data_IF_065507580043
#
_entry.id   IF_065507580043
#
_cell.length_a   1.000
_cell.length_b   1.000
_cell.length_c   1.000
_cell.angle_alpha   90.00
_cell.angle_beta   90.00
_cell.angle_gamma   90.00
#
_symmetry.space_group_name_H-M   'P 1'
#
loop_
_entity.id
_entity.type
_entity.pdbx_description
1 polymer ?
#
# COMPACT_ATOMS: atom_id res chain seq x y z
N UNK A 1 -54.16 -10.32 34.91
CA UNK A 1 -53.61 -8.93 34.70
C UNK A 1 -52.38 -8.99 34.71
N UNK A 2 -51.81 -8.92 35.91
CA UNK A 2 -50.59 -8.97 36.64
C UNK A 2 -49.39 -9.78 35.81
N UNK A 3 -49.99 -11.16 35.79
CA UNK A 3 -49.12 -12.00 35.02
C UNK A 3 -48.67 -11.43 33.37
N UNK A 4 -49.61 -11.22 32.32
CA UNK A 4 -49.24 -10.72 31.09
C UNK A 4 -48.80 -9.32 30.96
N UNK A 5 -48.87 -8.79 31.86
CA UNK A 5 -47.82 -7.53 32.49
C UNK A 5 -46.55 -7.70 32.20
N UNK A 6 -46.26 -8.64 33.15
CA UNK A 6 -44.84 -9.34 33.84
C UNK A 6 -44.37 -10.52 32.14
N UNK A 7 -45.23 -11.02 31.58
CA UNK A 7 -44.56 -11.13 30.41
C UNK A 7 -44.18 -10.08 29.47
N UNK A 8 -45.13 -9.21 29.16
CA UNK A 8 -44.78 -7.93 28.12
C UNK A 8 -43.13 -8.10 28.77
N UNK A 9 -43.19 -7.39 30.19
CA UNK A 9 -42.14 -6.83 30.62
C UNK A 9 -41.06 -7.41 30.36
N UNK A 10 -40.56 -8.76 30.62
CA UNK A 10 -39.77 -9.47 30.13
C UNK A 10 -39.56 -9.51 28.66
N UNK A 11 -40.96 -9.98 27.80
CA UNK A 11 -40.02 -9.53 26.72
C UNK A 11 -39.43 -8.41 25.93
N UNK A 12 -39.62 -6.93 26.61
CA UNK A 12 -39.28 -6.14 26.19
C UNK A 12 -37.56 -5.71 26.80
N UNK A 13 -37.56 -6.37 28.20
CA UNK A 13 -35.93 -6.78 28.56
C UNK A 13 -35.11 -7.41 27.78
N UNK A 14 -35.92 -8.64 27.16
CA UNK A 14 -34.92 -9.46 26.27
C UNK A 14 -34.78 -8.16 25.08
N UNK A 15 -35.57 -7.61 24.46
CA UNK A 15 -35.83 -6.42 23.37
C UNK A 15 -34.50 -5.88 23.87
N UNK A 16 -34.44 -5.15 24.55
CA UNK A 16 -33.57 -3.97 24.99
C UNK A 16 -31.86 -4.73 25.39
N UNK A 17 -31.96 -5.83 25.77
CA UNK A 17 -30.56 -6.37 25.98
C UNK A 17 -30.13 -6.68 24.67
N UNK A 18 -30.80 -7.27 23.49
CA UNK A 18 -30.19 -7.45 22.17
C UNK A 18 -29.94 -6.05 21.84
N UNK A 19 -30.83 -4.99 22.18
CA UNK A 19 -30.14 -3.95 20.86
C UNK A 19 -29.06 -3.28 21.85
N UNK A 20 -28.81 -3.31 22.84
CA UNK A 20 -27.51 -2.66 23.78
C UNK A 20 -26.24 -3.91 23.54
N UNK A 21 -26.62 -4.96 23.46
CA UNK A 21 -25.44 -5.87 22.74
C UNK A 21 -25.00 -5.53 21.27
N UNK A 22 -26.11 -5.67 20.41
CA UNK A 22 -25.69 -5.00 19.08
C UNK A 22 -24.97 -4.00 19.13
N UNK A 23 -25.51 -3.32 19.84
CA UNK A 23 -25.03 -1.48 19.78
C UNK A 23 -23.29 -1.34 19.88
N UNK A 24 -22.62 -2.67 20.42
CA UNK A 24 -21.75 -2.82 21.14
C UNK A 24 -20.89 -3.56 20.31
N UNK A 25 -21.77 -4.79 19.77
CA UNK A 25 -20.73 -5.72 19.11
C UNK A 25 -20.69 -5.03 17.84
N UNK A 26 -21.15 -3.76 17.11
CA UNK A 26 -20.94 -3.88 15.72
C UNK A 26 -20.41 -3.03 15.50
N UNK A 27 -19.87 -1.70 16.16
CA UNK A 27 -18.68 -0.79 16.06
C UNK A 27 -17.37 -1.62 16.50
N UNK A 28 -17.38 -2.58 17.00
CA UNK A 28 -15.71 -2.87 17.61
C UNK A 28 -16.04 -4.43 16.73
N UNK A 29 -16.84 -5.28 15.83
CA UNK A 29 -16.70 -5.88 14.68
C UNK A 29 -16.27 -5.11 13.24
N UNK A 30 -16.89 -4.04 13.31
CA UNK A 30 -16.53 -2.92 12.36
C UNK A 30 -14.85 -2.55 12.40
N UNK A 31 -14.53 -2.30 13.37
CA UNK A 31 -13.28 -1.66 13.68
C UNK A 31 -12.14 -2.93 13.44
N UNK A 32 -12.33 -3.76 13.93
CA UNK A 32 -11.59 -5.38 13.80
C UNK A 32 -11.52 -5.94 12.22
N UNK A 33 -13.04 -5.43 11.27
CA UNK A 33 -12.59 -5.35 10.19
C UNK A 33 -11.88 -4.39 8.96
N UNK A 34 -12.15 -3.22 9.65
CA UNK A 34 -11.40 -2.55 9.11
C UNK A 34 -9.74 -2.26 9.38
N UNK A 35 -9.13 -2.39 10.21
CA UNK A 35 -8.01 -3.11 11.05
C UNK A 35 -7.44 -4.28 9.85
N UNK A 36 -8.10 -5.57 9.55
CA UNK A 36 -7.81 -6.48 8.93
C UNK A 36 -7.24 -6.30 7.53
N UNK A 37 -8.79 -5.64 6.66
CA UNK A 37 -8.76 -4.78 5.54
C UNK A 37 -7.46 -3.82 5.17
N UNK A 38 -7.29 -2.98 5.92
CA UNK A 38 -6.48 -2.00 5.84
C UNK A 38 -5.03 -2.53 5.86
N UNK A 39 -4.49 -3.44 6.76
CA UNK A 39 -3.59 -4.38 7.08
C UNK A 39 -3.40 -4.99 5.19
N UNK A 40 -4.11 -5.59 4.90
CA UNK A 40 -4.32 -6.13 3.32
C UNK A 40 -3.48 -5.44 2.42
N UNK A 41 -4.10 -4.01 2.04
CA UNK A 41 -4.49 -2.87 1.05
C UNK A 41 -2.81 -2.05 1.53
N UNK A 42 -2.60 -1.79 2.62
CA UNK A 42 -1.45 -1.48 2.96
C UNK A 42 -0.05 -2.34 2.56
N UNK A 43 -0.41 -3.56 2.37
CA UNK A 43 0.73 -4.30 2.02
C UNK A 43 0.93 -4.81 0.75
N UNK A 44 -0.09 -4.09 -0.18
CA UNK A 44 -0.06 -4.25 -1.43
C UNK A 44 0.44 -2.79 -2.24
N UNK A 45 -0.08 -1.83 -1.43
CA UNK A 45 0.41 -0.49 -1.40
C UNK A 45 2.00 -0.33 -1.30
N UNK A 46 2.48 -0.61 -0.33
CA UNK A 46 3.99 -0.70 -0.44
C UNK A 46 4.67 -1.51 -1.14
N UNK A 47 4.24 -3.20 -1.75
CA UNK A 47 4.99 -3.21 -2.65
C UNK A 47 4.74 -2.68 -4.12
N UNK A 48 3.62 -1.56 -4.81
CA UNK A 48 3.27 -0.62 -5.48
C UNK A 48 4.54 0.10 -5.25
N UNK A 49 4.55 0.65 -4.33
CA UNK A 49 5.36 1.81 -3.64
C UNK A 49 7.34 1.69 -4.48
N UNK A 50 7.54 0.23 -3.59
CA UNK A 50 8.77 -0.42 -3.75
C UNK A 50 8.81 -0.42 -5.28
N UNK A 51 7.98 -1.11 -6.09
CA UNK A 51 8.40 -1.06 -7.44
C UNK A 51 8.21 0.04 -8.28
N UNK A 52 7.63 0.93 -7.92
CA UNK A 52 7.77 2.42 -8.59
C UNK A 52 9.34 3.08 -7.98
N UNK A 53 9.51 2.96 -7.12
CA UNK A 53 11.21 3.09 -6.39
C UNK A 53 12.24 2.60 -7.09
N UNK A 54 11.70 1.32 -7.62
CA UNK A 54 12.70 0.33 -9.09
C UNK A 54 12.42 1.26 -10.51
N UNK A 55 11.23 1.23 -10.56
CA UNK A 55 11.06 2.14 -12.09
C UNK A 55 12.11 3.14 -12.04
N UNK A 56 11.86 4.31 -10.80
CA UNK A 56 11.77 5.77 -11.14
C UNK A 56 14.03 5.54 -11.00
N UNK A 57 14.16 4.31 -10.22
CA UNK A 57 16.13 4.31 -10.05
C UNK A 57 16.49 3.93 -11.29
N UNK A 58 15.77 3.40 -12.47
CA UNK A 58 16.02 2.73 -14.09
C UNK A 58 15.48 4.16 -15.15
N UNK A 59 14.21 4.41 -14.89
CA UNK A 59 13.70 5.63 -15.47
C UNK A 59 13.59 6.86 -15.43
N UNK A 60 14.27 7.11 -14.17
CA UNK A 60 14.11 8.47 -13.41
C UNK A 60 12.78 9.30 -13.65
N UNK A 61 11.87 8.67 -13.87
CA UNK A 61 10.39 8.60 -12.99
C UNK A 61 10.14 7.84 -13.04
N UNK A 62 8.47 8.41 -12.30
CA UNK A 62 7.41 7.42 -12.21
C UNK A 62 6.38 7.08 -13.40
N UNK A 63 5.65 5.88 -13.08
CA UNK A 63 4.52 5.42 -14.02
C UNK A 63 3.35 5.60 -13.60
N UNK A 64 2.39 6.07 -14.11
CA UNK A 64 0.80 6.19 -13.93
C UNK A 64 0.18 5.01 -14.25
N UNK A 65 0.50 4.20 -15.12
CA UNK A 65 0.30 2.61 -15.59
C UNK A 65 0.60 1.72 -15.27
N UNK A 66 -0.44 1.04 -14.63
CA UNK A 66 0.25 -0.45 -14.01
C UNK A 66 0.46 -1.72 -15.26
N UNK A 67 0.43 -1.65 -16.55
CA UNK A 67 0.44 -2.28 -17.63
C UNK A 67 2.08 -1.96 -17.70
N UNK A 68 2.48 -0.89 -18.05
CA UNK A 68 3.91 -0.39 -17.83
C UNK A 68 4.29 -1.18 -16.48
N UNK A 69 4.21 -0.80 -15.21
CA UNK A 69 5.17 -0.85 -14.15
C UNK A 69 5.02 -2.78 -13.81
N UNK A 70 3.93 -3.41 -13.82
CA UNK A 70 3.88 -4.83 -14.08
C UNK A 70 4.63 -5.67 -15.21
N UNK A 71 5.20 -4.76 -16.45
CA UNK A 71 5.68 -5.45 -17.02
C UNK A 71 7.13 -5.30 -16.85
N UNK A 72 7.25 -4.12 -16.14
CA UNK A 72 9.09 -3.86 -15.76
C UNK A 72 9.70 -4.72 -14.65
N UNK A 73 8.30 -5.24 -13.17
CA UNK A 73 8.31 -6.23 -12.55
C UNK A 73 8.78 -7.43 -13.11
N UNK A 74 8.60 -8.08 -14.43
CA UNK A 74 8.28 -9.15 -15.00
C UNK A 74 9.30 -9.28 -15.62
N UNK A 75 9.83 -8.30 -16.48
CA UNK A 75 10.86 -8.58 -17.51
C UNK A 75 11.92 -7.89 -17.63
N UNK A 76 11.95 -6.85 -16.59
CA UNK A 76 12.75 -5.90 -16.55
C UNK A 76 14.15 -6.48 -15.63
N UNK A 77 15.83 -5.84 -15.21
CA UNK A 77 16.30 -6.15 -14.49
C UNK A 77 16.55 -4.70 -14.04
N UNK A 78 17.65 -4.68 -12.44
CA UNK A 78 18.22 -3.61 -12.15
C UNK A 78 20.00 -3.97 -12.37
N UNK A 79 20.61 -2.85 -12.71
CA UNK A 79 21.95 -2.94 -12.44
C UNK A 79 22.67 -2.63 -11.26
N UNK A 80 23.00 -3.59 -10.15
CA UNK A 80 23.62 -3.59 -9.15
C UNK A 80 25.27 -3.38 -9.35
N UNK A 81 25.53 -2.98 -8.51
CA UNK A 81 27.26 -2.53 -8.23
C UNK A 81 27.15 -3.13 -6.75
N UNK A 82 28.42 -3.89 -6.59
CA UNK A 82 29.33 -4.38 -5.49
C UNK A 82 30.51 -4.24 -5.26
N UNK A 83 31.06 -3.77 -4.31
CA UNK A 83 32.91 -3.86 -4.21
C UNK A 83 33.12 -5.42 -4.16
N UNK A 84 34.45 -5.70 -4.88
CA UNK A 84 34.87 -6.66 -5.10
C UNK A 84 35.58 -7.10 -3.33
N UNK A 85 36.22 -5.96 -3.18
CA UNK A 85 37.25 -6.11 -2.10
C UNK A 85 36.89 -4.26 -1.22
N UNK A 86 37.26 -5.15 0.22
CA UNK A 86 37.19 -3.68 1.20
C UNK A 86 38.41 -2.71 0.95
N UNK A 87 38.14 -1.52 1.11
CA UNK A 87 38.80 -0.27 0.29
C UNK A 87 39.65 -0.06 1.94
N UNK A 88 39.71 -0.37 3.00
CA UNK A 88 40.30 -0.70 4.19
C UNK A 88 41.27 -1.85 4.21
N UNK A 89 41.19 -2.99 2.78
CA UNK A 89 42.40 -3.92 2.66
C UNK A 89 43.34 -3.33 1.46
N UNK A 90 44.23 -2.84 2.16
CA UNK A 90 45.66 -2.43 1.43
C UNK A 90 46.56 -3.66 0.22
N UNK A 91 46.49 -4.83 0.90
CA UNK A 91 46.99 -5.62 0.15
C UNK A 91 45.84 -6.35 -1.16
N UNK A 92 44.59 -6.49 -0.82
CA UNK A 92 43.69 -6.81 -1.95
C UNK A 92 43.22 -6.11 -2.77
N UNK A 93 43.54 -4.49 -2.44
CA UNK A 93 43.29 -3.44 -3.25
C UNK A 93 44.73 -3.55 -4.35
N UNK A 94 45.86 -4.01 -3.71
CA UNK A 94 46.67 -3.70 -4.60
C UNK A 94 46.96 -5.00 -5.13
N UNK A 95 46.98 -5.98 -5.03
CA UNK A 95 46.51 -7.40 -5.77
C UNK A 95 45.28 -6.59 -7.13
N UNK A 96 44.49 -6.32 -6.57
CA UNK A 96 43.24 -5.92 -7.65
C UNK A 96 43.81 -5.15 -8.57
N UNK A 97 44.48 -3.77 -8.47
CA UNK A 97 45.02 -2.84 -9.21
C UNK A 97 46.30 -3.31 -10.08
N UNK A 98 46.85 -4.47 -9.64
CA UNK A 98 47.72 -5.21 -10.36
C UNK A 98 46.96 -6.14 -11.44
N UNK A 99 45.87 -6.51 -11.37
CA UNK A 99 45.05 -7.32 -12.27
C UNK A 99 44.32 -6.56 -13.35
N UNK A 100 44.23 -5.15 -13.07
CA UNK A 100 43.95 -3.97 -13.62
C UNK A 100 42.30 -3.70 -13.86
N UNK A 101 41.35 -4.74 -12.84
CA UNK A 101 40.20 -4.62 -12.35
C UNK A 101 40.27 -3.40 -11.71
N UNK A 102 38.56 -2.90 -11.71
CA UNK A 102 38.78 -1.92 -10.76
C UNK A 102 37.31 -2.88 -9.89
N UNK A 103 37.78 -2.16 -8.47
CA UNK A 103 36.90 -2.63 -7.29
C UNK A 103 35.09 -2.76 -7.27
N UNK A 104 34.88 -2.65 -8.57
CA UNK A 104 33.13 -2.52 -8.50
C UNK A 104 33.14 -3.22 -9.83
N UNK A 105 32.16 -4.40 -9.15
CA UNK A 105 31.51 -5.48 -10.41
C UNK A 105 30.55 -4.99 -10.47
N UNK A 106 29.53 -4.97 -11.87
CA UNK A 106 28.03 -4.31 -11.94
C UNK A 106 27.81 -5.85 -12.51
N UNK A 107 26.28 -6.60 -11.85
CA UNK A 107 25.43 -7.42 -12.16
C UNK A 107 24.28 -7.04 -12.62
N UNK A 108 23.35 -7.80 -13.24
CA UNK A 108 21.88 -7.74 -13.36
C UNK A 108 21.19 -8.09 -12.49
N UNK A 109 20.30 -7.82 -11.76
CA UNK A 109 19.18 -8.81 -11.06
C UNK A 109 18.12 -8.38 -11.63
N UNK A 110 16.87 -9.75 -11.74
CA UNK A 110 15.44 -9.35 -12.16
C UNK A 110 15.23 -8.31 -10.82
N UNK A 111 14.03 -7.40 -11.33
CA UNK A 111 13.12 -6.75 -10.79
C UNK A 111 12.58 -7.62 -9.62
N UNK A 112 12.23 -8.53 -10.20
CA UNK A 112 11.20 -9.10 -9.14
C UNK A 112 12.23 -9.96 -8.14
N UNK A 113 13.40 -10.40 -8.07
CA UNK A 113 13.89 -10.91 -7.41
C UNK A 113 14.46 -10.11 -6.32
N UNK A 114 14.62 -8.74 -6.97
CA UNK A 114 15.10 -7.40 -6.23
C UNK A 114 14.16 -7.22 -5.19
N UNK A 115 13.00 -6.35 -5.57
CA UNK A 115 11.97 -5.93 -4.66
C UNK A 115 11.03 -6.55 -3.56
N UNK A 116 11.02 -8.19 -4.11
CA UNK A 116 10.06 -8.78 -3.64
C UNK A 116 10.56 -10.05 -2.33
N UNK A 117 12.24 -10.04 -2.82
CA UNK A 117 12.98 -11.04 -2.00
C UNK A 117 12.98 -10.22 -0.57
N UNK A 118 12.64 -11.61 0.60
CA UNK A 118 12.45 -12.93 0.70
C UNK A 118 10.93 -13.36 0.18
N UNK A 119 10.15 -12.52 0.13
CA UNK A 119 8.86 -13.31 -0.45
C UNK A 119 8.70 -13.37 -1.81
N UNK A 120 8.52 -14.64 -1.92
CA UNK A 120 8.56 -15.15 -3.81
C UNK A 120 6.89 -14.91 -4.33
N UNK A 121 6.96 -13.45 -4.49
CA UNK A 121 5.48 -13.48 -5.34
C UNK A 121 5.52 -14.51 -6.80
N UNK A 122 4.37 -15.35 -7.20
CA UNK A 122 4.46 -15.61 -8.37
C UNK A 122 3.96 -14.55 -9.32
N UNK A 123 4.10 -15.31 -10.86
CA UNK A 123 3.39 -14.01 -11.77
C UNK A 123 2.37 -13.26 -11.64
N UNK A 124 1.47 -14.20 -11.08
CA UNK A 124 -0.61 -14.07 -10.63
C UNK A 124 -0.69 -12.99 -9.74
N UNK A 125 0.03 -13.14 -8.59
CA UNK A 125 0.22 -11.97 -7.21
C UNK A 125 0.80 -10.87 -8.13
N UNK A 126 2.15 -10.82 -9.04
CA UNK A 126 2.22 -8.78 -9.76
C UNK A 126 1.46 -8.97 -10.78
N UNK A 127 0.40 -9.40 -11.59
CA UNK A 127 -0.56 -9.37 -12.37
C UNK A 127 -1.96 -8.74 -11.52
N UNK A 128 -2.10 -9.27 -10.34
CA UNK A 128 -3.33 -9.16 -9.32
C UNK A 128 -2.39 -8.22 -8.35
N UNK A 129 -1.16 -7.43 -8.63
CA UNK A 129 -0.68 -6.26 -7.57
C UNK A 129 -2.07 -4.57 -7.64
N UNK A 130 -2.06 -4.67 -9.11
CA UNK A 130 -3.11 -3.53 -9.53
C UNK A 130 -4.47 -3.97 -8.69
N UNK A 131 -5.41 -4.67 -8.26
CA UNK A 131 -5.98 -4.87 -8.10
C UNK A 131 -6.50 -4.77 -6.37
N UNK A 132 -7.68 -3.76 -5.87
CA UNK A 132 -7.40 -3.72 -4.53
C UNK A 132 -8.24 -4.82 -3.82
N UNK A 133 -7.70 -5.39 -2.63
CA UNK A 133 -8.08 -6.24 -1.81
C UNK A 133 -9.44 -6.64 -1.33
N UNK A 134 -9.99 -7.48 -1.55
CA UNK A 134 -11.69 -7.79 -1.03
C UNK A 134 -12.65 -6.95 -2.17
N UNK A 135 -12.10 -6.93 -3.30
CA UNK A 135 -12.85 -5.98 -4.50
C UNK A 135 -13.07 -7.25 -5.59
N UNK A 136 -12.58 -9.00 -5.31
CA UNK A 136 -12.32 -9.97 -6.36
C UNK A 136 -12.02 -9.61 -7.51
N UNK A 137 -11.01 -8.99 -7.57
CA UNK A 137 -9.83 -8.21 -8.74
C UNK A 137 -10.81 -7.71 -9.95
N UNK A 138 -11.57 -7.09 -9.34
CA UNK A 138 -12.53 -5.97 -9.84
C UNK A 138 -12.33 -4.45 -9.95
N UNK A 139 -11.62 -3.95 -9.42
CA UNK A 139 -11.58 -2.48 -8.94
C UNK A 139 -9.96 -2.52 -8.94
N UNK A 140 -9.21 -1.52 -9.39
CA UNK A 140 -7.72 -1.17 -9.60
C UNK A 140 -7.66 0.27 -8.17
N UNK A 141 -6.37 -0.07 -8.02
CA UNK A 141 -6.00 0.98 -7.08
C UNK A 141 -5.59 2.34 -7.80
N UNK A 142 -6.06 3.86 -7.68
CA UNK A 142 -5.93 4.80 -8.76
C UNK A 142 -4.85 5.26 -8.48
N UNK A 143 -3.30 5.20 -9.34
CA UNK A 143 -2.53 5.77 -10.10
C UNK A 143 -1.91 6.59 -10.89
N UNK A 144 -1.73 7.69 -10.59
CA UNK A 144 -1.50 8.53 -11.18
C UNK A 144 0.16 8.95 -11.23
N UNK A 145 1.05 9.67 -11.57
CA UNK A 145 2.08 10.08 -12.05
C UNK A 145 2.65 11.47 -12.80
N UNK A 146 3.17 12.19 -12.08
CA UNK A 146 3.33 13.46 -12.91
C UNK A 146 5.27 13.97 -12.46
N UNK A 147 4.85 15.42 -13.34
CA UNK A 147 5.75 16.04 -12.76
C UNK A 147 5.79 17.27 -12.22
N UNK A 148 6.27 17.11 -11.35
CA UNK A 148 5.81 18.98 -10.55
C UNK A 148 7.19 19.72 -10.45
N UNK A 149 6.80 20.90 -10.63
CA UNK A 149 8.18 22.45 -10.64
C UNK A 149 8.08 22.35 -8.75
N UNK A 150 9.35 22.07 -8.26
CA UNK A 150 9.56 22.54 -6.96
C UNK A 150 11.01 23.47 -7.24
N UNK A 151 10.36 24.76 -7.68
CA UNK A 151 11.26 25.96 -7.82
C UNK A 151 11.36 26.00 -8.88
N UNK A 152 13.01 25.78 -9.17
CA UNK A 152 13.35 25.91 -10.77
C UNK A 152 13.77 24.01 -11.19
N UNK A 153 13.29 23.14 -10.40
CA UNK A 153 13.49 21.95 -10.61
C UNK A 153 12.34 21.06 -10.84
N UNK A 154 11.81 20.22 -12.17
CA UNK A 154 10.81 19.10 -12.19
C UNK A 154 11.27 18.02 -11.54
N UNK A 155 10.47 17.34 -10.61
CA UNK A 155 10.72 16.57 -9.74
C UNK A 155 9.68 15.19 -9.97
N UNK A 156 9.95 13.98 -10.47
CA UNK A 156 8.55 13.35 -10.50
C UNK A 156 7.97 13.00 -9.38
N UNK A 157 6.93 12.86 -9.41
CA UNK A 157 5.98 12.53 -8.56
C UNK A 157 5.03 11.33 -8.87
N UNK A 158 4.40 10.80 -7.62
CA UNK A 158 3.65 9.43 -8.01
C UNK A 158 2.49 9.54 -7.15
N UNK A 159 1.33 9.32 -7.24
CA UNK A 159 0.22 9.32 -6.26
C UNK A 159 -0.34 7.66 -6.21
N UNK A 160 -0.21 6.99 -5.12
CA UNK A 160 -1.92 5.63 -5.51
C UNK A 160 -2.78 5.36 -4.14
N UNK A 161 -3.53 5.60 -4.77
CA UNK A 161 -5.03 5.77 -3.61
C UNK A 161 -5.83 4.08 -3.95
N UNK A 162 -6.28 4.02 -2.57
CA UNK A 162 -7.48 3.23 -2.05
C UNK A 162 -8.16 3.91 -1.37
N UNK A 163 -9.54 4.18 -1.81
CA UNK A 163 -11.00 4.60 -1.20
C UNK A 163 -11.42 3.97 -0.50
N UNK A 164 -11.77 4.38 0.98
CA UNK A 164 -12.78 3.16 1.92
C UNK A 164 -13.41 2.93 1.34
N UNK A 165 -14.13 3.61 0.97
CA UNK A 165 -15.42 3.32 0.16
C UNK A 165 -15.44 1.63 -0.98
N UNK A 166 -14.15 1.52 -1.56
CA UNK A 166 -14.26 0.53 -2.75
C UNK A 166 -13.88 -1.24 -1.42
N UNK A 167 -13.16 -0.70 -0.85
CA UNK A 167 -12.61 -2.08 0.22
C UNK A 167 -13.53 -2.00 1.19
N UNK A 168 -13.93 -1.51 2.02
CA UNK A 168 -14.81 -1.99 2.74
C UNK A 168 -16.14 -2.56 3.02
N UNK A 169 -16.92 -3.43 3.60
CA UNK A 169 -18.51 -3.26 3.06
C UNK A 169 -19.28 -2.61 3.73
N UNK A 170 -19.66 -2.12 2.71
CA UNK A 170 -20.72 -1.09 3.07
C UNK A 170 -22.15 -1.49 2.92
N UNK A 171 -22.74 -2.46 3.06
CA UNK A 171 -23.63 -3.27 3.14
C UNK A 171 -23.97 -3.57 4.52
N UNK A 172 -23.01 -4.46 5.45
CA UNK A 172 -22.70 -5.07 6.54
C UNK A 172 -22.90 -3.42 7.58
N UNK A 173 -21.52 -2.52 7.08
CA UNK A 173 -21.75 -1.49 8.07
C UNK A 173 -21.50 -0.03 7.31
N UNK A 174 -22.56 -0.15 6.65
CA UNK A 174 -23.06 1.27 6.29
C UNK A 174 -22.85 2.78 6.83
N UNK A 175 -23.48 2.80 7.64
CA UNK A 175 -23.15 4.05 8.78
C UNK A 175 -21.73 3.95 8.99
N UNK A 176 -21.20 3.04 9.58
CA UNK A 176 -19.79 2.74 10.36
C UNK A 176 -18.61 3.88 9.22
N UNK A 177 -19.37 3.03 8.01
CA UNK A 177 -18.32 3.39 6.60
C UNK A 177 -18.59 5.11 6.24
N UNK A 178 -20.03 5.29 6.48
CA UNK A 178 -20.24 6.82 6.31
C UNK A 178 -18.92 8.09 7.48
N UNK A 179 -19.75 7.45 8.44
CA UNK A 179 -19.30 8.00 9.77
C UNK A 179 -17.26 8.34 9.79
N UNK A 180 -16.86 7.16 9.46
CA UNK A 180 -15.55 6.88 9.11
C UNK A 180 -15.30 7.84 8.14
N UNK A 181 -15.70 8.05 6.76
CA UNK A 181 -15.48 8.70 5.52
C UNK A 181 -15.55 10.59 5.87
N UNK A 182 -16.79 10.49 6.99
CA UNK A 182 -16.93 12.00 7.24
C UNK A 182 -16.12 12.75 7.89
N UNK A 183 -15.35 11.56 9.02
CA UNK A 183 -14.52 12.38 10.21
C UNK A 183 -12.80 12.70 9.69
N UNK A 184 -12.83 11.66 8.52
CA UNK A 184 -11.29 11.99 7.74
C UNK A 184 -11.38 12.75 6.90
N UNK A 185 -12.70 13.34 6.30
CA UNK A 185 -12.92 14.89 5.27
C UNK A 185 -12.98 15.53 6.65
N UNK A 186 -13.90 16.12 6.99
CA UNK A 186 -14.82 17.28 7.76
C UNK A 186 -13.61 17.48 8.87
N UNK A 187 -13.14 16.21 9.72
CA UNK A 187 -12.97 16.93 10.82
C UNK A 187 -11.27 17.13 10.88
N UNK A 188 -10.14 15.91 10.23
CA UNK A 188 -8.86 15.97 9.62
C UNK A 188 -8.92 16.56 8.64
N UNK A 189 -9.33 16.69 7.65
CA UNK A 189 -9.02 17.31 6.27
C UNK A 189 -8.18 16.18 5.53
N UNK A 190 -8.34 15.31 5.90
CA UNK A 190 -7.57 14.11 5.15
C UNK A 190 -7.96 13.21 3.99
N UNK A 191 -7.73 12.66 3.14
CA UNK A 191 -8.07 11.80 2.44
C UNK A 191 -8.80 10.46 2.91
N UNK A 192 -9.92 10.52 2.72
CA UNK A 192 -11.08 8.88 3.25
C UNK A 192 -10.53 7.53 2.67
N UNK A 193 -9.59 7.29 2.75
CA UNK A 193 -8.92 6.19 2.12
C UNK A 193 -7.55 5.69 2.51
N UNK A 194 -6.69 5.00 2.24
CA UNK A 194 -5.21 4.49 2.08
C UNK A 194 -4.74 5.08 0.59
N UNK A 195 -3.52 6.03 0.86
CA UNK A 195 -2.67 6.29 -0.05
C UNK A 195 -1.14 6.40 -0.02
N UNK A 196 -0.39 6.41 -0.95
CA UNK A 196 0.76 7.14 -0.56
C UNK A 196 1.26 7.89 -1.16
N UNK A 197 2.34 8.83 -1.55
CA UNK A 197 2.78 9.84 -2.44
C UNK A 197 1.81 10.92 -2.22
N UNK A 198 2.18 12.04 -3.23
CA UNK A 198 1.29 12.87 -3.51
C UNK A 198 1.35 13.85 -5.03
N UNK A 199 0.36 14.44 -5.85
CA UNK A 199 0.30 15.14 -7.17
C UNK A 199 0.75 16.37 -6.62
N UNK A 200 0.71 16.93 -5.30
CA UNK A 200 0.83 18.04 -5.19
C UNK A 200 2.18 18.89 -5.03
N UNK A 201 3.36 17.66 -4.99
CA UNK A 201 4.61 18.01 -4.29
C UNK A 201 5.36 16.47 -4.11
N UNK A 202 6.84 17.02 -3.60
CA UNK A 202 7.13 15.58 -3.54
C UNK A 202 7.58 15.43 -1.68
N UNK A 203 6.83 14.16 -1.66
CA UNK A 203 6.79 14.02 0.07
C UNK A 203 7.52 12.47 0.12
N UNK A 204 8.25 12.28 -0.74
CA UNK A 204 9.20 10.81 -0.59
C UNK A 204 8.87 9.47 -0.47
N UNK A 205 7.10 9.98 -1.45
CA UNK A 205 6.37 8.48 -1.32
C UNK A 205 5.50 8.11 -0.14
N UNK A 206 5.60 9.25 1.04
CA UNK A 206 5.23 8.64 2.20
C UNK A 206 3.74 8.41 2.27
N UNK A 207 3.35 7.26 2.94
CA UNK A 207 1.77 6.62 3.11
C UNK A 207 0.91 7.16 4.24
N UNK A 208 -0.22 7.36 4.13
CA UNK A 208 -0.55 8.26 5.23
C UNK A 208 -1.23 7.12 6.19
N UNK A 209 -0.54 6.17 6.11
CA UNK A 209 -0.57 5.10 7.67
C UNK A 209 0.82 5.46 8.27
N UNK A 210 1.54 6.16 7.97
CA UNK A 210 3.00 6.06 8.72
C UNK A 210 3.01 6.97 9.66
#
# INVERSE_FOLDING_TARGET
MKKGIQFILGLAIIGLVYVVANLIYTPLSFDQQLEERNAEVIVKLKDIRAAQRAYKSKYQQFTGDFDSLINFILNDSLTMERKLVDEDDSVAMAQLKKQGKKNIETYNIAVVDTIFNPRKLTKEDIQNLRYIPHTDNKVEFIMEAAHVNAGNVQVPVVECRAPYKLYLDTVAYRQNVINLIDDRVNNFNAYAGLKFGSMEGSNNEAGNWE
#
